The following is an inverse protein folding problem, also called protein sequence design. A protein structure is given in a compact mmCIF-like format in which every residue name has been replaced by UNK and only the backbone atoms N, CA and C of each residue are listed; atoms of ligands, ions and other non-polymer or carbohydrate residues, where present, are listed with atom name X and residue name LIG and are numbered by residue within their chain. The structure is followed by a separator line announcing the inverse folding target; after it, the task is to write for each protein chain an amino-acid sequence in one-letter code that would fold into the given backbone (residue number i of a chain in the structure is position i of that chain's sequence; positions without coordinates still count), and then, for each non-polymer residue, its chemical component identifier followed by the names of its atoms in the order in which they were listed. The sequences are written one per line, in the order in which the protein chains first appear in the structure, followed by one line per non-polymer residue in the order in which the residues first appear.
data_IF_070032032040
#
_entry.id   IF_070032032040
#
_cell.length_a   1.000
_cell.length_b   1.000
_cell.length_c   1.000
_cell.angle_alpha   90.00
_cell.angle_beta   90.00
_cell.angle_gamma   90.00
#
_symmetry.space_group_name_H-M   'P 1'
#
loop_
_entity.id
_entity.type
_entity.pdbx_description
1 polymer ?
#
# COMPACT_ATOMS: atom_id res chain seq x y z
N UNK A 1 -56.19 36.87 17.08
CA UNK A 1 -57.25 36.97 16.54
C UNK A 1 -57.75 35.85 15.74
N UNK A 2 -58.42 35.12 16.18
CA UNK A 2 -59.93 33.83 15.64
C UNK A 2 -59.93 33.02 14.64
N UNK A 3 -60.49 31.70 14.88
CA UNK A 3 -61.12 31.14 15.60
C UNK A 3 -61.20 29.89 15.31
N UNK A 4 -61.30 28.75 16.01
CA UNK A 4 -61.65 27.40 15.77
C UNK A 4 -63.35 27.45 15.51
N UNK A 5 -63.80 26.41 14.73
CA UNK A 5 -64.66 25.97 15.56
C UNK A 5 -64.62 23.97 14.83
N UNK A 6 -64.43 23.36 15.69
CA UNK A 6 -66.24 22.01 16.77
C UNK A 6 -66.33 20.98 15.49
N UNK A 7 -66.69 19.74 16.13
CA UNK A 7 -67.23 18.61 15.94
C UNK A 7 -68.85 18.89 16.16
N UNK A 8 -69.83 18.02 15.59
CA UNK A 8 -69.88 17.08 15.86
C UNK A 8 -70.34 15.59 15.14
N UNK A 9 -70.67 14.09 15.30
CA UNK A 9 -71.52 13.59 16.51
C UNK A 9 -71.53 12.23 16.17
N UNK A 10 -71.30 11.33 17.24
CA UNK A 10 -72.30 10.22 16.75
C UNK A 10 -73.34 9.85 17.30
N UNK A 11 -74.13 8.71 16.85
CA UNK A 11 -74.39 7.66 17.68
C UNK A 11 -74.91 6.36 17.43
N UNK A 12 -74.67 5.31 18.08
CA UNK A 12 -75.19 4.64 19.08
C UNK A 12 -75.87 3.68 18.57
N UNK A 13 -75.63 2.14 18.59
CA UNK A 13 -76.36 1.17 18.91
C UNK A 13 -77.72 0.42 18.33
N UNK A 14 -76.99 -0.70 18.39
CA UNK A 14 -78.37 -1.63 18.89
C UNK A 14 -77.74 -3.05 18.49
N UNK A 15 -77.82 -3.88 19.53
CA UNK A 15 -78.02 -5.85 19.38
C UNK A 15 -79.46 -6.13 19.15
N UNK A 16 -79.41 -7.33 18.86
CA UNK A 16 -79.89 -8.82 19.73
C UNK A 16 -79.13 -10.30 19.40
N UNK A 17 -79.12 -10.64 20.18
CA UNK A 17 -79.48 -12.17 20.49
C UNK A 17 -78.95 -13.67 19.91
N UNK A 18 -78.45 -14.48 20.43
CA UNK A 18 -78.45 -15.72 20.31
C UNK A 18 -79.61 -16.42 19.54
N UNK A 19 -78.94 -17.69 19.08
CA UNK A 19 -79.08 -19.27 19.17
C UNK A 19 -78.25 -20.36 19.10
N UNK A 20 -77.59 -20.83 20.02
CA UNK A 20 -77.33 -22.24 20.22
C UNK A 20 -78.08 -23.20 19.80
N UNK A 21 -78.10 -24.29 19.69
CA UNK A 21 -76.61 -25.40 20.06
C UNK A 21 -76.31 -26.35 18.82
N UNK A 22 -75.09 -26.94 18.98
CA UNK A 22 -74.85 -28.34 18.51
C UNK A 22 -74.35 -29.12 17.60
N UNK A 23 -73.36 -29.56 17.16
CA UNK A 23 -73.17 -30.72 16.40
C UNK A 23 -71.46 -31.34 16.73
N UNK A 24 -71.14 -32.03 17.35
CA UNK A 24 -69.40 -32.44 17.51
C UNK A 24 -69.64 -33.45 16.49
N UNK A 25 -68.26 -33.17 15.48
CA UNK A 25 -67.54 -34.31 14.36
C UNK A 25 -66.26 -34.10 14.85
N UNK A 26 -65.27 -35.15 14.88
CA UNK A 26 -63.86 -35.30 14.99
C UNK A 26 -62.82 -34.88 14.72
N UNK A 27 -62.24 -33.72 14.71
CA UNK A 27 -60.93 -33.35 14.01
C UNK A 27 -59.92 -34.23 14.06
N UNK A 28 -59.75 -34.53 12.56
CA UNK A 28 -58.50 -34.97 12.98
C UNK A 28 -57.34 -34.27 12.76
N UNK A 29 -56.08 -34.34 13.49
CA UNK A 29 -55.17 -33.72 14.14
C UNK A 29 -54.19 -34.03 12.69
N UNK A 30 -54.03 -32.98 11.27
CA UNK A 30 -53.10 -32.97 10.59
C UNK A 30 -52.04 -33.02 11.15
N UNK A 31 -50.73 -33.54 11.47
CA UNK A 31 -49.43 -32.93 11.88
C UNK A 31 -48.64 -33.01 10.60
N UNK A 32 -48.52 -31.26 10.38
CA UNK A 32 -47.60 -30.82 9.34
C UNK A 32 -46.47 -31.08 9.61
N UNK A 33 -45.88 -32.21 9.36
CA UNK A 33 -43.89 -31.90 9.47
C UNK A 33 -43.46 -31.72 8.86
N UNK A 34 -43.40 -30.14 9.01
CA UNK A 34 -42.41 -29.41 8.49
C UNK A 34 -41.09 -29.57 8.68
N UNK A 35 -40.36 -30.68 7.64
CA UNK A 35 -39.09 -30.98 7.36
C UNK A 35 -38.13 -29.81 7.41
N UNK A 36 -37.48 -29.37 8.05
CA UNK A 36 -36.64 -28.34 7.77
C UNK A 36 -35.11 -29.07 6.75
N UNK A 37 -35.58 -28.64 6.08
CA UNK A 37 -34.38 -28.75 4.86
C UNK A 37 -33.25 -28.15 5.74
N UNK A 38 -32.46 -28.13 6.29
CA UNK A 38 -30.92 -27.65 6.57
C UNK A 38 -30.35 -28.11 4.90
N UNK A 39 -30.76 -26.76 4.53
CA UNK A 39 -29.46 -26.63 3.09
C UNK A 39 -28.26 -26.90 4.31
N UNK A 40 -27.37 -28.17 3.35
CA UNK A 40 -25.89 -27.76 3.97
C UNK A 40 -25.29 -26.71 3.91
N UNK A 41 -24.65 -26.06 4.74
CA UNK A 41 -24.00 -25.20 4.54
C UNK A 41 -22.58 -25.61 4.44
N UNK A 42 -22.17 -25.49 3.16
CA UNK A 42 -21.21 -26.36 2.73
C UNK A 42 -19.82 -25.70 3.45
N UNK A 43 -18.87 -25.51 4.45
CA UNK A 43 -18.10 -25.30 5.21
C UNK A 43 -16.75 -24.84 3.76
N UNK A 44 -16.68 -23.99 3.13
CA UNK A 44 -15.38 -23.88 2.49
C UNK A 44 -14.15 -23.66 3.61
N UNK A 45 -13.70 -24.65 4.27
CA UNK A 45 -12.77 -25.44 4.21
C UNK A 45 -11.77 -25.37 3.12
N UNK A 46 -11.82 -25.11 1.90
CA UNK A 46 -10.94 -25.14 1.34
C UNK A 46 -9.77 -24.40 1.34
N UNK A 47 -8.39 -25.15 1.72
CA UNK A 47 -7.47 -24.05 2.04
C UNK A 47 -7.39 -23.32 0.87
N UNK A 48 -7.30 -21.99 0.82
CA UNK A 48 -7.10 -21.06 -0.12
C UNK A 48 -5.40 -21.10 -0.81
N UNK A 49 -6.05 -20.66 -2.13
CA UNK A 49 -4.72 -20.96 -2.97
C UNK A 49 -3.58 -19.79 -3.09
N UNK A 50 -4.11 -18.66 -2.01
CA UNK A 50 -2.98 -17.55 -1.84
C UNK A 50 -1.41 -18.24 -1.64
N UNK A 51 -1.33 -18.51 -0.88
CA UNK A 51 0.29 -19.40 -0.55
C UNK A 51 0.70 -19.63 -2.44
N UNK A 52 0.13 -20.78 -2.79
CA UNK A 52 0.65 -20.81 -4.18
C UNK A 52 0.97 -19.94 -5.29
N UNK A 53 0.09 -19.18 -5.04
CA UNK A 53 0.33 -17.83 -5.76
C UNK A 53 1.54 -16.92 -5.63
N UNK A 54 1.96 -16.56 -4.24
CA UNK A 54 3.16 -16.30 -3.51
C UNK A 54 4.31 -16.75 -4.04
N UNK A 55 3.93 -18.56 -3.99
CA UNK A 55 5.34 -19.13 -4.40
C UNK A 55 5.46 -18.82 -6.09
N UNK A 56 4.41 -18.77 -6.65
CA UNK A 56 4.31 -18.47 -8.01
C UNK A 56 4.99 -17.17 -8.40
N UNK A 57 4.85 -16.31 -7.70
CA UNK A 57 5.25 -14.65 -7.85
C UNK A 57 7.06 -14.90 -7.55
N UNK A 58 7.53 -15.05 -6.67
CA UNK A 58 8.66 -15.41 -5.89
C UNK A 58 9.39 -16.47 -6.96
N UNK A 59 8.99 -17.22 -7.29
CA UNK A 59 9.70 -18.10 -8.08
C UNK A 59 9.96 -17.32 -9.58
N UNK A 60 9.53 -16.36 -10.37
CA UNK A 60 9.78 -15.42 -10.92
C UNK A 60 10.69 -14.61 -10.47
N UNK A 61 11.55 -14.53 -9.22
CA UNK A 61 12.52 -13.52 -8.54
C UNK A 61 12.10 -12.26 -8.57
N UNK A 62 13.01 -11.46 -8.82
CA UNK A 62 12.65 -9.54 -7.86
C UNK A 62 11.30 -9.52 -9.21
N UNK A 63 10.47 -8.97 -9.24
CA UNK A 63 9.01 -8.23 -9.97
C UNK A 63 9.71 -6.76 -10.09
N UNK A 64 11.00 -6.46 -10.67
CA UNK A 64 10.91 -5.24 -10.71
C UNK A 64 10.24 -4.34 -12.08
N UNK A 65 9.98 -3.56 -11.68
CA UNK A 65 9.05 -2.71 -13.06
C UNK A 65 9.83 -2.08 -14.08
N UNK A 66 8.88 -2.45 -14.99
CA UNK A 66 9.36 -2.04 -16.76
C UNK A 66 10.52 -3.39 -16.96
N UNK A 67 10.78 -3.98 -16.26
CA UNK A 67 11.83 -5.96 -16.50
C UNK A 67 10.42 -6.75 -17.48
N UNK A 68 11.84 -8.08 -18.21
CA UNK A 68 11.04 -8.87 -18.58
C UNK A 68 9.90 -9.81 -17.45
N UNK A 69 10.77 -9.73 -16.32
CA UNK A 69 10.24 -10.49 -15.54
C UNK A 69 8.90 -9.75 -15.01
N UNK A 70 8.52 -8.74 -14.51
CA UNK A 70 7.00 -8.14 -14.78
C UNK A 70 6.18 -8.46 -15.56
N UNK A 71 6.52 -8.51 -17.03
CA UNK A 71 5.07 -9.15 -18.43
C UNK A 71 4.95 -10.52 -17.76
N UNK A 72 5.91 -11.25 -16.90
CA UNK A 72 5.75 -12.87 -16.52
C UNK A 72 4.60 -12.57 -16.00
N UNK A 73 4.95 -11.93 -15.01
CA UNK A 73 4.08 -11.64 -13.28
C UNK A 73 2.84 -11.30 -14.10
N UNK A 74 2.48 -9.87 -14.79
CA UNK A 74 1.61 -9.58 -15.53
C UNK A 74 0.58 -10.38 -15.84
N UNK A 75 1.14 -11.58 -17.15
CA UNK A 75 0.69 -12.26 -17.91
C UNK A 75 0.10 -13.89 -16.45
N UNK A 76 1.19 -13.83 -15.19
CA UNK A 76 -0.25 -14.67 -14.40
C UNK A 76 -0.68 -14.43 -14.01
N UNK A 77 -0.97 -13.01 -13.48
CA UNK A 77 -2.41 -12.24 -12.66
C UNK A 77 -3.29 -12.30 -13.77
N UNK A 78 -3.24 -12.15 -15.17
CA UNK A 78 -4.42 -11.76 -16.10
C UNK A 78 -4.94 -13.17 -16.22
N UNK A 79 -4.10 -14.39 -16.03
CA UNK A 79 -4.67 -15.91 -16.63
C UNK A 79 -5.32 -16.06 -15.06
N UNK A 80 -4.72 -15.95 -13.79
CA UNK A 80 -5.51 -16.24 -12.72
C UNK A 80 -6.86 -15.72 -12.87
N UNK A 81 -7.06 -14.47 -12.74
CA UNK A 81 -8.34 -13.35 -12.80
C UNK A 81 -8.94 -14.33 -14.00
N UNK A 82 -8.87 -14.50 -15.40
CA UNK A 82 -9.22 -14.85 -16.35
C UNK A 82 -10.11 -16.56 -16.00
N UNK A 83 -9.26 -16.93 -15.30
CA UNK A 83 -9.70 -18.45 -15.04
C UNK A 83 -10.73 -18.35 -13.56
N UNK A 84 -11.25 -17.34 -12.98
CA UNK A 84 -11.84 -16.75 -11.98
C UNK A 84 -13.10 -16.62 -12.69
N UNK A 85 -13.10 -16.29 -13.68
CA UNK A 85 -13.96 -15.80 -14.48
C UNK A 85 -14.34 -14.14 -14.67
N UNK A 86 -13.02 -13.36 -15.01
CA UNK A 86 -13.30 -12.12 -14.89
C UNK A 86 -12.62 -11.63 -16.04
N UNK A 87 -13.45 -10.58 -16.84
CA UNK A 87 -11.90 -9.60 -17.82
C UNK A 87 -11.11 -9.25 -17.07
N UNK A 88 -10.08 -9.24 -17.84
CA UNK A 88 -8.65 -8.67 -17.55
C UNK A 88 -8.20 -7.11 -18.77
N UNK A 89 -7.54 -6.29 -18.08
CA UNK A 89 -6.85 -5.12 -19.06
C UNK A 89 -5.43 -5.05 -18.46
N UNK A 90 -4.71 -5.34 -19.18
CA UNK A 90 -3.57 -4.21 -18.96
C UNK A 90 -3.63 -2.70 -19.35
N UNK A 91 -3.21 -2.07 -18.07
CA UNK A 91 -3.21 -0.32 -18.38
C UNK A 91 -1.72 0.03 -17.97
N UNK A 92 -1.29 0.15 -19.52
CA UNK A 92 0.30 0.91 -19.51
C UNK A 92 0.21 2.20 -19.07
N UNK A 93 1.72 2.55 -18.38
CA UNK A 93 2.29 4.34 -17.90
C UNK A 93 3.38 4.22 -17.90
N UNK A 94 3.97 5.24 -17.77
CA UNK A 94 5.62 5.39 -18.44
C UNK A 94 5.61 6.52 -17.37
N UNK A 95 6.76 6.55 -16.76
CA UNK A 95 7.45 7.31 -15.52
C UNK A 95 9.15 7.16 -15.60
N UNK A 96 9.69 8.51 -14.86
CA UNK A 96 10.98 8.59 -14.96
C UNK A 96 11.51 7.74 -13.59
N UNK A 97 12.18 6.63 -13.82
CA UNK A 97 12.82 5.47 -12.54
C UNK A 97 14.23 6.26 -12.38
N UNK A 98 14.78 6.32 -10.91
CA UNK A 98 15.72 6.80 -10.36
C UNK A 98 16.70 5.50 -9.89
N UNK A 99 17.53 5.25 -11.18
CA UNK A 99 18.55 4.30 -10.66
C UNK A 99 20.24 4.25 -10.41
N UNK A 100 20.65 3.64 -9.30
CA UNK A 100 21.81 4.09 -8.40
C UNK A 100 22.81 2.77 -9.41
N UNK A 101 23.78 3.07 -9.63
CA UNK A 101 24.75 2.06 -10.37
C UNK A 101 25.94 2.34 -9.74
N UNK A 102 25.95 2.43 -8.45
CA UNK A 102 26.84 2.26 -7.51
C UNK A 102 27.15 3.26 -6.85
N UNK A 103 26.83 4.12 -6.17
CA UNK A 103 27.23 5.23 -5.19
C UNK A 103 28.52 4.61 -4.57
N UNK A 104 29.41 5.81 -4.04
CA UNK A 104 29.86 5.58 -2.94
C UNK A 104 30.99 7.18 -2.61
N UNK A 105 31.29 7.01 -1.00
CA UNK A 105 32.40 7.90 -0.66
C UNK A 105 33.52 7.19 -0.50
N UNK A 106 34.53 7.64 -1.18
CA UNK A 106 36.16 7.01 -0.67
C UNK A 106 36.59 8.19 0.37
N UNK A 107 37.15 8.07 1.23
CA UNK A 107 37.97 8.95 2.34
C UNK A 107 39.25 7.89 2.43
N UNK A 108 40.54 8.60 1.92
CA UNK A 108 41.77 7.86 2.25
C UNK A 108 41.82 6.20 1.21
N UNK A 109 41.81 5.18 1.77
CA UNK A 109 41.97 4.04 0.96
C UNK A 109 40.33 3.26 1.51
N UNK A 110 39.28 3.82 2.29
CA UNK A 110 38.35 3.50 2.58
C UNK A 110 37.21 3.99 1.64
N UNK A 111 36.74 2.73 0.92
CA UNK A 111 35.24 2.88 -0.01
C UNK A 111 34.30 2.57 0.62
N UNK A 112 33.13 3.66 1.00
CA UNK A 112 32.19 3.31 1.54
C UNK A 112 30.48 3.14 0.59
N UNK A 113 29.90 2.02 0.58
CA UNK A 113 28.99 2.26 -0.21
C UNK A 113 27.84 2.71 0.56
N UNK A 114 27.50 3.82 -0.31
CA UNK A 114 26.22 4.68 0.29
C UNK A 114 24.95 4.69 -1.03
N UNK A 115 23.99 4.88 -0.29
CA UNK A 115 22.26 5.44 -1.41
C UNK A 115 22.33 6.60 -1.97
N UNK A 116 22.54 7.17 -3.16
CA UNK A 116 21.74 8.01 -3.63
C UNK A 116 20.90 8.95 -3.04
N UNK A 117 20.63 9.98 -3.19
CA UNK A 117 19.39 10.58 -2.27
C UNK A 117 18.54 10.44 -3.71
N UNK A 118 17.43 10.27 -3.23
CA UNK A 118 16.02 10.56 -4.62
C UNK A 118 16.26 11.59 -4.91
N UNK A 119 16.55 11.97 -6.26
CA UNK A 119 16.76 13.52 -6.54
C UNK A 119 17.97 14.53 -6.41
N UNK A 120 18.70 13.36 -6.19
CA UNK A 120 20.48 13.86 -6.49
C UNK A 120 20.56 13.88 -7.83
N UNK A 121 21.56 14.84 -8.62
CA UNK A 121 22.31 14.78 -9.39
C UNK A 121 23.40 13.63 -9.65
N UNK A 122 23.85 13.41 -10.71
CA UNK A 122 24.81 12.12 -10.74
C UNK A 122 25.97 13.62 -11.08
N UNK A 123 27.35 12.80 -10.69
CA UNK A 123 28.37 13.33 -10.19
C UNK A 123 29.28 13.01 -9.18
N UNK A 124 30.77 13.40 -9.67
CA UNK A 124 31.95 13.40 -8.46
C UNK A 124 32.50 14.47 -8.24
N UNK A 125 32.83 14.83 -6.96
CA UNK A 125 33.55 15.49 -6.06
C UNK A 125 34.66 14.52 -5.56
N UNK A 126 35.96 15.50 -5.59
CA UNK A 126 37.38 14.85 -5.20
C UNK A 126 37.16 16.13 -4.79
N UNK A 127 37.48 15.85 -3.44
CA UNK A 127 37.22 17.44 -2.37
C UNK A 127 37.56 17.27 -0.80
N UNK A 128 38.18 17.87 -0.02
CA UNK A 128 38.35 17.74 1.44
C UNK A 128 36.51 17.59 2.34
N UNK A 129 36.62 17.26 3.11
CA UNK A 129 35.80 16.14 3.68
C UNK A 129 35.62 17.19 5.22
N UNK A 130 34.42 18.06 5.05
CA UNK A 130 34.32 19.29 6.26
C UNK A 130 32.83 18.32 7.10
N UNK A 131 32.99 17.89 8.42
CA UNK A 131 31.67 17.95 8.82
C UNK A 131 31.48 19.12 9.57
N UNK A 132 29.58 18.99 9.56
CA UNK A 132 28.90 20.21 9.42
C UNK A 132 28.15 19.87 10.87
N UNK A 133 28.32 20.68 11.78
CA UNK A 133 27.89 20.47 13.51
C UNK A 133 26.51 20.50 13.11
N UNK A 134 25.91 19.85 14.34
CA UNK A 134 23.79 19.31 14.32
C UNK A 134 23.42 18.38 12.86
N UNK A 135 22.63 19.35 12.44
CA UNK A 135 21.86 18.92 11.32
C UNK A 135 21.65 19.56 9.79
N UNK A 136 23.01 20.13 9.96
CA UNK A 136 22.94 21.35 8.46
C UNK A 136 21.91 22.46 8.81
N UNK A 137 21.42 22.88 9.20
CA UNK A 137 20.86 24.22 9.31
C UNK A 137 21.59 25.37 9.28
N UNK A 138 21.28 26.60 8.57
CA UNK A 138 22.25 27.52 8.42
C UNK A 138 23.22 27.78 8.72
N UNK A 139 22.87 28.44 10.52
CA UNK A 139 23.28 28.85 11.31
C UNK A 139 24.57 27.57 11.55
N UNK A 140 24.55 26.46 11.04
CA UNK A 140 25.81 25.59 11.34
C UNK A 140 26.58 25.34 10.62
N UNK A 141 26.27 25.93 9.15
CA UNK A 141 27.36 26.38 8.07
C UNK A 141 27.60 27.38 8.30
N UNK A 142 27.48 28.29 8.93
CA UNK A 142 27.97 29.04 9.44
C UNK A 142 29.42 29.42 10.05
N UNK A 143 29.85 28.15 10.69
CA UNK A 143 30.14 27.73 11.98
C UNK A 143 31.72 27.04 11.24
N UNK A 144 31.89 26.67 10.13
CA UNK A 144 32.72 25.68 9.12
C UNK A 144 32.86 26.58 8.06
N UNK A 145 33.87 26.25 7.56
CA UNK A 145 33.75 26.57 5.92
C UNK A 145 34.03 25.67 5.07
N UNK A 146 32.89 25.33 4.86
CA UNK A 146 32.63 24.34 3.53
C UNK A 146 32.47 24.32 2.13
N UNK A 147 33.50 25.66 1.88
CA UNK A 147 33.62 26.00 0.38
C UNK A 147 34.46 24.89 -0.48
N UNK A 148 34.25 24.48 -1.61
CA UNK A 148 34.55 23.47 -2.25
C UNK A 148 34.63 22.22 -1.76
N UNK A 149 34.32 21.88 -0.19
CA UNK A 149 34.78 20.58 -0.08
C UNK A 149 33.19 19.94 -0.03
N UNK A 150 33.31 18.41 0.27
CA UNK A 150 31.91 17.55 0.63
C UNK A 150 31.81 17.97 2.02
N UNK A 151 30.37 18.14 2.29
CA UNK A 151 30.39 18.61 3.46
C UNK A 151 29.54 17.27 3.92
N UNK A 152 29.71 16.71 5.45
CA UNK A 152 29.00 15.29 6.22
C UNK A 152 28.18 16.23 6.62
N UNK A 153 26.57 15.73 7.05
CA UNK A 153 25.88 16.15 7.63
C UNK A 153 24.81 15.07 8.16
N UNK A 154 24.68 15.36 9.98
CA UNK A 154 24.09 14.00 10.41
C UNK A 154 22.20 14.44 9.52
N UNK A 155 21.61 13.03 9.47
CA UNK A 155 19.82 13.26 9.68
C UNK A 155 19.56 14.03 10.75
N UNK A 156 18.65 14.21 11.17
CA UNK A 156 17.42 14.80 12.21
C UNK A 156 16.39 16.11 11.38
N UNK A 157 16.08 17.05 12.46
CA UNK A 157 15.13 17.64 12.49
C UNK A 157 14.57 18.51 11.35
N UNK A 158 15.37 18.56 10.23
CA UNK A 158 14.94 19.36 9.35
C UNK A 158 14.90 18.25 8.07
N UNK A 159 14.61 18.84 6.70
CA UNK A 159 14.16 18.54 5.68
C UNK A 159 15.70 18.20 4.86
N UNK A 160 15.47 17.05 4.31
CA UNK A 160 16.46 17.05 3.06
C UNK A 160 16.69 17.73 2.36
N UNK A 161 15.48 18.44 1.91
CA UNK A 161 15.80 19.32 0.60
C UNK A 161 16.45 20.60 1.32
N UNK A 162 16.19 20.97 2.60
CA UNK A 162 16.53 22.09 3.08
C UNK A 162 17.94 21.95 3.61
N UNK A 163 18.88 20.45 4.03
CA UNK A 163 19.93 20.54 4.21
C UNK A 163 21.18 20.78 3.46
N UNK A 164 20.33 20.04 2.02
CA UNK A 164 20.94 20.40 0.59
C UNK A 164 21.24 21.50 -0.06
N UNK A 165 19.97 22.24 0.18
CA UNK A 165 20.07 23.57 0.16
C UNK A 165 20.77 24.57 0.18
N UNK A 166 20.69 24.09 1.96
CA UNK A 166 22.09 25.19 3.11
C UNK A 166 24.06 24.46 2.49
N UNK A 167 24.07 23.45 2.48
CA UNK A 167 24.86 22.87 1.69
C UNK A 167 25.11 23.79 0.48
N UNK A 168 24.79 23.56 -0.25
CA UNK A 168 24.65 24.11 -1.90
C UNK A 168 24.86 25.56 -1.63
N UNK A 169 24.26 26.27 -1.08
CA UNK A 169 24.49 27.73 -0.24
C UNK A 169 25.83 28.14 0.16
N UNK A 170 26.23 27.53 1.16
CA UNK A 170 26.99 27.73 1.49
C UNK A 170 28.68 27.04 0.79
N UNK A 171 28.78 26.63 -0.67
CA UNK A 171 29.68 26.89 -1.24
C UNK A 171 29.75 25.13 -1.33
N UNK A 172 29.81 24.23 -0.64
CA UNK A 172 29.73 22.73 -0.79
C UNK A 172 29.51 22.20 -2.17
N UNK A 173 30.53 21.31 -2.50
CA UNK A 173 30.38 20.48 -4.09
C UNK A 173 29.47 19.29 -4.04
N UNK A 174 29.54 18.77 -2.55
CA UNK A 174 28.65 17.19 -2.39
C UNK A 174 28.55 17.59 -1.39
N UNK A 175 27.24 16.74 -0.74
CA UNK A 175 26.54 16.36 0.58
C UNK A 175 26.80 14.93 0.70
N UNK A 176 27.49 14.61 1.91
CA UNK A 176 27.06 13.48 2.72
C UNK A 176 26.17 13.25 3.66
N UNK A 177 24.95 12.59 4.02
CA UNK A 177 24.04 12.59 4.82
C UNK A 177 24.40 11.20 5.54
N UNK A 178 24.48 11.47 6.83
CA UNK A 178 24.05 10.14 7.90
C UNK A 178 23.50 10.05 9.11
N UNK A 179 22.85 8.85 8.34
CA UNK A 179 21.69 8.49 9.45
C UNK A 179 21.66 8.66 10.71
N UNK A 180 21.04 8.59 11.34
CA UNK A 180 20.72 8.46 12.76
C UNK A 180 20.00 7.50 13.32
N UNK A 181 19.97 6.56 12.42
CA UNK A 181 19.43 5.38 12.78
C UNK A 181 20.02 4.11 12.40
N UNK A 182 20.07 3.05 12.87
CA UNK A 182 20.79 1.83 11.89
C UNK A 182 20.32 1.36 10.81
N UNK A 183 21.05 0.82 10.02
CA UNK A 183 20.62 0.90 8.36
C UNK A 183 20.48 1.55 7.50
N UNK A 184 20.57 1.25 6.56
CA UNK A 184 20.09 1.99 4.86
C UNK A 184 19.78 2.63 5.04
N UNK A 185 19.87 4.46 4.46
CA UNK A 185 19.13 5.64 5.03
C UNK A 185 18.85 5.71 2.60
N UNK A 186 17.65 5.12 2.65
CA UNK A 186 16.64 5.40 1.44
C UNK A 186 15.51 6.77 1.62
N UNK A 187 16.12 7.86 0.94
CA UNK A 187 15.70 9.46 1.57
C UNK A 187 15.29 10.18 -0.45
N UNK A 188 14.44 10.61 -0.44
CA UNK A 188 13.97 11.59 -1.25
C UNK A 188 13.81 13.37 -1.16
N UNK A 189 14.14 13.93 -2.03
CA UNK A 189 14.46 15.36 -1.92
C UNK A 189 12.30 16.23 -2.16
N UNK A 190 11.97 15.28 -2.28
CA UNK A 190 10.03 15.49 -2.37
C UNK A 190 9.72 15.99 -3.57
N UNK A 191 10.30 15.25 -4.66
CA UNK A 191 10.47 15.74 -6.31
C UNK A 191 11.11 17.11 -6.69
N UNK A 192 12.06 17.88 -6.11
CA UNK A 192 12.99 18.25 -6.47
C UNK A 192 14.13 17.69 -6.97
N UNK A 193 15.15 18.12 -7.67
CA UNK A 193 16.28 18.12 -8.25
C UNK A 193 17.49 18.70 -7.13
N UNK A 194 18.50 18.05 -6.63
CA UNK A 194 19.91 18.80 -6.19
C UNK A 194 20.62 19.43 -7.15
N UNK A 195 21.68 20.55 -7.09
CA UNK A 195 22.39 21.20 -7.74
C UNK A 195 23.70 20.56 -7.51
N UNK A 196 24.00 19.54 -6.33
CA UNK A 196 25.54 18.89 -5.92
C UNK A 196 24.90 17.52 -5.75
N UNK A 197 26.16 16.89 -6.15
CA UNK A 197 25.88 15.37 -5.98
C UNK A 197 25.44 15.40 -4.29
N UNK A 198 24.87 14.33 -3.96
CA UNK A 198 23.91 13.39 -2.27
C UNK A 198 23.97 12.60 -2.24
N UNK A 199 24.46 11.62 -1.38
CA UNK A 199 24.76 10.52 -0.96
C UNK A 199 24.44 10.06 0.40
N UNK A 200 23.70 9.17 1.01
CA UNK A 200 23.31 8.68 2.32
C UNK A 200 23.95 7.61 2.75
N UNK A 201 24.78 7.72 3.79
CA UNK A 201 24.93 6.76 4.66
C UNK A 201 24.53 5.86 5.67
N UNK A 202 24.89 5.09 6.05
CA UNK A 202 24.11 4.39 7.59
C UNK A 202 24.86 4.83 8.65
N UNK A 203 24.14 4.91 9.40
CA UNK A 203 24.80 5.16 11.06
C UNK A 203 26.42 4.28 11.20
N UNK A 204 26.27 3.26 10.92
CA UNK A 204 27.53 2.38 11.60
C UNK A 204 28.72 2.75 10.26
N UNK A 205 28.11 3.55 9.33
CA UNK A 205 29.46 3.80 8.29
C UNK A 205 29.66 4.77 8.15
N UNK A 206 28.60 6.29 9.03
CA UNK A 206 28.88 7.40 8.83
C UNK A 206 29.84 7.74 10.25
N UNK A 207 29.24 7.44 11.15
CA UNK A 207 29.76 7.63 12.57
C UNK A 207 31.17 7.46 12.76
N UNK A 208 31.75 6.83 12.02
CA UNK A 208 33.41 7.47 12.61
C UNK A 208 33.73 9.07 11.69
N UNK A 209 33.06 9.17 10.61
CA UNK A 209 33.34 10.48 9.93
C UNK A 209 32.78 11.30 11.06
N UNK A 210 31.32 11.55 11.79
CA UNK A 210 31.13 12.44 12.52
C UNK A 210 31.64 12.20 13.56
N UNK A 211 33.09 11.75 13.96
CA UNK A 211 33.74 11.85 15.31
C UNK A 211 35.27 11.80 14.80
N UNK A 212 34.99 12.04 13.82
CA UNK A 212 36.55 12.78 13.28
C UNK A 212 36.75 14.26 13.18
N UNK A 213 37.80 14.50 14.38
CA UNK A 213 38.38 15.89 14.53
C UNK A 213 39.04 16.31 12.94
N UNK A 214 39.06 15.22 12.14
CA UNK A 214 39.94 15.75 11.01
C UNK A 214 39.08 16.59 9.91
N UNK A 215 38.91 17.56 9.90
CA UNK A 215 38.94 18.33 9.07
C UNK A 215 39.91 18.15 8.03
N UNK A 216 39.17 18.08 6.26
CA UNK A 216 40.05 18.09 5.26
C UNK A 216 41.02 17.14 5.19
N UNK A 217 40.31 15.64 5.40
CA UNK A 217 40.72 14.70 4.54
C UNK A 217 40.31 14.74 3.53
N UNK A 218 41.44 14.51 2.59
CA UNK A 218 41.08 13.98 0.72
C UNK A 218 39.89 13.27 0.78
N UNK A 219 38.65 13.16 0.12
CA UNK A 219 37.75 12.51 -0.29
C UNK A 219 37.29 12.67 -1.48
N UNK A 220 36.87 11.73 -1.68
CA UNK A 220 35.51 11.34 -3.36
C UNK A 220 34.73 10.71 -3.13
N UNK A 221 33.55 11.68 -3.00
CA UNK A 221 31.97 11.34 -3.29
C UNK A 221 32.10 10.88 -4.47
N UNK A 222 31.30 10.21 -5.52
CA UNK A 222 30.62 9.66 -6.24
C UNK A 222 29.29 9.11 -6.17
N UNK A 223 28.33 9.83 -6.91
CA UNK A 223 27.24 9.41 -6.84
C UNK A 223 26.65 9.10 -8.71
N UNK A 224 26.54 7.61 -8.69
CA UNK A 224 26.61 6.85 -9.94
C UNK A 224 25.27 6.58 -10.47
N UNK A 225 24.24 7.38 -10.68
CA UNK A 225 22.82 7.35 -11.17
C UNK A 225 22.47 7.78 -12.40
N UNK A 226 20.94 7.28 -12.81
CA UNK A 226 20.87 7.92 -13.91
C UNK A 226 19.06 7.31 -13.82
N UNK A 227 18.52 8.36 -14.88
CA UNK A 227 17.41 8.09 -15.04
C UNK A 227 16.96 7.71 -15.89
N UNK A 228 16.22 6.74 -16.48
CA UNK A 228 15.60 6.26 -17.27
C UNK A 228 13.71 6.01 -17.42
N UNK A 229 13.04 6.28 -18.41
CA UNK A 229 11.86 5.97 -18.93
C UNK A 229 11.50 4.12 -18.21
N UNK A 230 10.69 4.19 -17.56
CA UNK A 230 9.98 2.69 -17.41
C UNK A 230 8.64 2.41 -17.39
N UNK A 231 8.58 1.73 -18.10
CA UNK A 231 6.86 1.16 -18.74
C UNK A 231 6.20 0.05 -17.79
N UNK A 232 5.14 0.84 -16.86
CA UNK A 232 4.57 0.35 -15.51
C UNK A 232 3.48 -0.31 -16.08
N UNK A 233 3.16 -1.56 -15.67
CA UNK A 233 1.56 -2.27 -15.99
C UNK A 233 0.56 -2.78 -15.19
N UNK A 234 -0.24 -2.09 -14.63
CA UNK A 234 -1.52 -2.53 -13.69
C UNK A 234 -1.76 -3.51 -14.35
N UNK A 235 -2.72 -4.64 -13.80
CA UNK A 235 -3.37 -5.28 -14.22
C UNK A 235 -5.00 -5.39 -13.47
N UNK A 236 -6.09 -4.79 -14.19
CA UNK A 236 -7.05 -4.16 -13.99
C UNK A 236 -8.06 -5.86 -14.06
N UNK A 237 -9.09 -5.92 -13.07
CA UNK A 237 -9.51 -6.89 -13.54
C UNK A 237 -11.49 -7.10 -12.98
N UNK A 238 -12.41 -7.13 -13.51
CA UNK A 238 -13.83 -6.80 -13.26
C UNK A 238 -14.30 -8.23 -13.96
N UNK A 239 -16.01 -8.36 -13.86
CA UNK A 239 -16.74 -8.76 -14.54
C UNK A 239 -17.70 -8.05 -15.75
N UNK A 240 -17.83 -8.81 -16.90
CA UNK A 240 -17.80 -8.35 -18.07
C UNK A 240 -18.87 -7.38 -17.85
N UNK A 241 -19.05 -5.72 -18.86
CA UNK A 241 -20.05 -5.35 -18.25
C UNK A 241 -20.16 -3.72 -17.26
N UNK A 242 -19.42 -4.07 -16.01
CA UNK A 242 -19.19 -3.72 -14.72
C UNK A 242 -18.10 -2.40 -15.19
N UNK A 243 -18.73 -0.81 -15.14
CA UNK A 243 -17.78 0.11 -15.34
C UNK A 243 -18.25 0.91 -14.27
N UNK A 244 -18.53 0.92 -13.06
CA UNK A 244 -19.28 1.79 -11.98
C UNK A 244 -19.40 0.66 -10.73
N UNK A 245 -17.72 0.36 -10.00
CA UNK A 245 -17.87 -0.67 -9.16
C UNK A 245 -17.70 0.28 -7.78
N UNK A 246 -18.44 -0.33 -6.78
CA UNK A 246 -18.33 0.42 -5.38
C UNK A 246 -17.38 0.15 -4.38
N UNK A 247 -16.49 -1.00 -4.43
CA UNK A 247 -15.49 -1.75 -3.83
C UNK A 247 -14.28 -2.00 -5.12
N UNK A 248 -13.43 -1.59 -4.35
CA UNK A 248 -11.57 -1.50 -5.36
C UNK A 248 -11.20 -2.50 -4.35
N UNK A 249 -10.46 -3.58 -4.96
CA UNK A 249 -9.79 -3.94 -4.01
C UNK A 249 -7.83 -4.07 -4.52
N UNK A 250 -6.84 -3.77 -3.92
CA UNK A 250 -5.86 -3.32 -4.70
C UNK A 250 -4.37 -4.09 -3.56
N UNK A 251 -3.83 -4.14 -4.42
CA UNK A 251 -2.23 -4.78 -3.83
C UNK A 251 -1.08 -4.05 -5.10
N UNK A 252 0.29 -4.08 -4.61
CA UNK A 252 1.12 -3.89 -5.69
C UNK A 252 1.91 -5.22 -6.09
N UNK A 253 2.39 -5.42 -7.14
CA UNK A 253 2.68 -6.87 -7.28
C UNK A 253 4.25 -6.75 -7.70
N UNK A 254 4.79 -5.25 -7.74
CA UNK A 254 6.29 -5.12 -8.12
C UNK A 254 7.05 -5.91 -7.12
N UNK A 255 8.15 -5.52 -6.88
CA UNK A 255 9.18 -5.58 -5.53
C UNK A 255 10.63 -5.08 -5.94
N UNK A 256 11.27 -4.25 -4.61
CA UNK A 256 12.89 -4.20 -4.86
C UNK A 256 13.80 -4.65 -5.53
N UNK A 257 14.68 -4.24 -6.31
CA UNK A 257 15.72 -5.08 -7.16
C UNK A 257 16.21 -6.06 -6.19
N UNK A 258 16.38 -5.64 -5.26
CA UNK A 258 17.28 -6.91 -4.08
C UNK A 258 16.55 -8.34 -3.36
N UNK A 259 15.03 -8.01 -3.61
CA UNK A 259 14.31 -8.70 -3.04
C UNK A 259 12.96 -9.42 -3.89
N UNK A 260 12.72 -11.20 -3.59
CA UNK A 260 11.72 -11.93 -4.49
C UNK A 260 10.54 -11.39 -4.05
N UNK A 261 10.04 -10.72 -3.01
CA UNK A 261 9.27 -9.63 -2.33
C UNK A 261 8.16 -11.01 -2.03
N UNK A 262 8.29 -11.94 -1.38
CA UNK A 262 6.94 -12.95 -0.99
C UNK A 262 6.63 -12.32 -0.14
N UNK A 263 6.60 -11.28 1.08
CA UNK A 263 5.75 -10.91 2.17
C UNK A 263 5.40 -8.97 1.22
N UNK A 264 6.05 -8.38 0.76
CA UNK A 264 6.30 -7.19 0.14
C UNK A 264 6.68 -7.25 -1.28
N UNK A 265 5.56 -7.12 -2.17
CA UNK A 265 4.24 -7.32 -1.54
C UNK A 265 3.18 -8.87 -2.14
N UNK A 266 3.90 -9.98 -2.71
CA UNK A 266 2.96 -11.28 -3.65
C UNK A 266 1.75 -11.39 -2.80
N UNK A 267 1.86 -11.34 -0.95
CA UNK A 267 1.33 -11.59 -0.27
C UNK A 267 0.16 -10.88 -0.31
N UNK A 268 -0.01 -9.67 -0.21
CA UNK A 268 -1.17 -8.59 -0.63
C UNK A 268 -1.81 -8.79 -1.64
N UNK A 269 -1.11 -9.18 -2.58
CA UNK A 269 -0.97 -9.34 -4.55
C UNK A 269 -1.94 -11.09 -4.49
N UNK A 270 -1.79 -11.86 -3.54
CA UNK A 270 -2.30 -13.30 -3.58
C UNK A 270 -3.19 -13.41 -2.97
N UNK A 271 -3.77 -12.08 -1.60
CA UNK A 271 -4.68 -11.95 -0.89
C UNK A 271 -5.96 -11.86 -2.19
N UNK A 272 -5.77 -10.72 -2.39
CA UNK A 272 -6.77 -9.91 -3.55
C UNK A 272 -7.16 -10.92 -4.69
N UNK A 273 -6.23 -11.82 -5.32
CA UNK A 273 -6.56 -12.79 -6.01
C UNK A 273 -7.83 -13.94 -5.81
N UNK A 274 -6.93 -13.99 -4.18
CA UNK A 274 -8.18 -14.98 -3.51
C UNK A 274 -9.54 -14.91 -3.34
N UNK A 275 -9.83 -13.15 -2.88
CA UNK A 275 -10.85 -12.61 -2.34
C UNK A 275 -11.45 -12.78 -3.74
N UNK A 276 -11.01 -12.65 -5.22
CA UNK A 276 -11.79 -12.44 -6.23
C UNK A 276 -12.06 -13.62 -6.34
N UNK A 277 -11.37 -14.69 -6.65
CA UNK A 277 -11.71 -16.14 -6.59
C UNK A 277 -13.01 -16.69 -5.83
N UNK A 278 -13.00 -16.40 -4.72
CA UNK A 278 -14.16 -16.86 -3.74
C UNK A 278 -15.66 -15.88 -3.76
N UNK A 279 -15.50 -14.69 -4.51
CA UNK A 279 -16.58 -13.79 -4.96
C UNK A 279 -16.91 -13.58 -6.20
N UNK A 280 -16.25 -14.74 -7.30
CA UNK A 280 -16.48 -14.60 -8.73
C UNK A 280 -17.82 -14.85 -8.99
N UNK A 281 -18.67 -16.09 -8.25
CA UNK A 281 -19.75 -16.20 -8.89
C UNK A 281 -21.05 -15.85 -7.66
N UNK A 282 -20.84 -14.93 -6.92
CA UNK A 282 -21.93 -13.92 -5.64
C UNK A 282 -22.16 -12.64 -6.42
N UNK A 283 -22.71 -12.13 -5.83
CA UNK A 283 -23.44 -10.78 -6.29
C UNK A 283 -22.40 -9.57 -6.13
N UNK A 284 -21.73 -9.81 -5.11
CA UNK A 284 -20.24 -8.79 -4.68
C UNK A 284 -19.20 -8.91 -6.04
N UNK A 285 -18.97 -9.81 -6.93
CA UNK A 285 -18.34 -9.43 -8.15
C UNK A 285 -18.78 -8.32 -8.46
N UNK A 286 -20.39 -8.23 -8.91
CA UNK A 286 -20.81 -7.38 -9.92
C UNK A 286 -20.54 -5.73 -9.42
N UNK A 287 -20.18 -5.73 -8.11
CA UNK A 287 -19.98 -4.26 -7.35
C UNK A 287 -17.99 -4.05 -7.23
N UNK A 288 -17.52 -5.27 -7.61
CA UNK A 288 -16.38 -5.10 -7.54
C UNK A 288 -15.27 -5.17 -8.47
N UNK A 289 -14.26 -4.14 -8.41
CA UNK A 289 -12.86 -4.56 -9.33
C UNK A 289 -11.79 -5.03 -8.13
N UNK A 290 -10.62 -5.31 -8.95
CA UNK A 290 -8.99 -5.78 -8.61
C UNK A 290 -8.41 -5.32 -9.35
N UNK A 291 -7.07 -4.46 -8.78
CA UNK A 291 -6.21 -3.68 -8.90
C UNK A 291 -4.90 -4.43 -8.52
N UNK A 292 -4.17 -5.04 -9.46
CA UNK A 292 -2.31 -5.22 -9.30
C UNK A 292 -1.74 -4.24 -9.68
N UNK A 293 -1.26 -3.51 -9.04
CA UNK A 293 -0.79 -1.87 -9.29
C UNK A 293 1.01 -2.46 -9.63
N UNK A 294 1.68 -1.78 -10.91
CA UNK A 294 3.19 -1.78 -10.78
C UNK A 294 3.96 -0.68 -10.41
N UNK A 295 5.14 -0.37 -9.90
CA UNK A 295 5.69 1.08 -9.84
C UNK A 295 5.81 1.15 -8.08
N UNK A 296 4.68 0.52 -7.60
CA UNK A 296 4.80 1.03 -6.01
C UNK A 296 6.07 1.12 -5.00
N UNK A 297 7.02 0.84 -5.32
CA UNK A 297 7.92 0.72 -5.00
C UNK A 297 9.42 1.87 -5.71
N UNK A 298 8.75 2.18 -6.79
CA UNK A 298 9.58 3.07 -7.42
C UNK A 298 8.98 4.94 -6.71
N UNK A 299 7.33 4.33 -6.23
CA UNK A 299 6.99 5.87 -5.32
C UNK A 299 5.26 5.95 -5.91
N UNK A 300 4.70 4.46 -5.58
CA UNK A 300 3.50 4.53 -6.05
C UNK A 300 3.13 4.85 -7.46
N UNK A 301 3.71 4.73 -8.54
CA UNK A 301 3.38 4.76 -10.31
C UNK A 301 1.83 4.43 -10.71
N UNK A 302 1.76 3.05 -10.24
CA UNK A 302 0.63 2.25 -10.81
C UNK A 302 -0.58 2.91 -10.85
N UNK A 303 -0.45 3.08 -8.74
CA UNK A 303 -1.96 3.43 -8.48
C UNK A 303 -2.11 5.00 -8.88
N UNK A 304 -1.18 5.76 -9.37
CA UNK A 304 -1.39 7.29 -9.16
C UNK A 304 -1.52 7.17 -11.13
N UNK A 305 -1.21 6.66 -11.69
CA UNK A 305 -1.45 6.34 -12.74
C UNK A 305 -2.89 5.76 -13.31
N UNK A 306 -3.45 5.22 -12.34
CA UNK A 306 -4.92 4.18 -11.95
C UNK A 306 -5.38 5.23 -11.78
N UNK A 307 -5.80 6.31 -10.80
CA UNK A 307 -6.26 7.32 -10.18
C UNK A 307 -6.28 8.22 -11.38
N UNK A 308 -5.58 8.87 -11.85
CA UNK A 308 -5.37 9.96 -12.95
C UNK A 308 -6.09 9.68 -14.22
N UNK A 309 -6.05 8.61 -14.44
CA UNK A 309 -6.51 7.86 -15.84
C UNK A 309 -8.29 7.28 -15.49
N UNK A 310 -8.40 7.22 -14.76
CA UNK A 310 -9.77 6.67 -14.18
C UNK A 310 -10.99 7.77 -14.36
N UNK A 311 -11.91 7.69 -14.52
CA UNK A 311 -13.54 8.40 -15.35
C UNK A 311 -13.63 9.40 -13.96
N UNK A 312 -14.31 9.77 -13.85
CA UNK A 312 -14.88 10.94 -12.60
C UNK A 312 -15.68 10.33 -12.18
N UNK A 313 -16.96 9.60 -12.81
CA UNK A 313 -17.89 8.96 -12.34
C UNK A 313 -17.39 7.38 -12.06
N UNK A 314 -16.21 6.71 -12.24
CA UNK A 314 -15.71 5.36 -11.89
C UNK A 314 -15.01 6.38 -10.17
N UNK A 315 -14.32 6.80 -10.22
CA UNK A 315 -13.87 7.09 -8.91
C UNK A 315 -14.70 7.50 -7.69
N UNK A 316 -16.00 8.06 -8.42
CA UNK A 316 -17.23 9.13 -7.25
C UNK A 316 -18.12 7.52 -7.10
N UNK A 317 -17.98 6.40 -7.55
CA UNK A 317 -18.95 5.22 -7.48
C UNK A 317 -18.18 4.16 -6.16
N UNK A 318 -17.12 4.59 -5.87
CA UNK A 318 -16.17 4.20 -4.84
C UNK A 318 -16.55 4.37 -3.38
N UNK A 319 -17.42 3.43 -2.67
CA UNK A 319 -17.30 3.95 -1.36
C UNK A 319 -16.04 3.19 -0.80
N UNK A 320 -15.23 2.24 -1.03
CA UNK A 320 -13.91 2.42 -0.44
C UNK A 320 -13.14 1.70 -1.55
N UNK A 321 -11.97 1.79 -1.30
CA UNK A 321 -10.53 0.84 -1.77
C UNK A 321 -10.03 0.17 -0.75
N UNK A 322 -10.09 -1.12 -0.84
CA UNK A 322 -9.27 -1.79 0.14
C UNK A 322 -7.97 -2.31 -0.56
N UNK A 323 -6.89 -1.56 0.18
CA UNK A 323 -5.76 -2.18 -0.28
C UNK A 323 -4.33 -3.04 0.86
N UNK A 324 -3.91 -4.21 0.26
CA UNK A 324 -3.23 -5.48 1.13
C UNK A 324 -1.87 -5.26 0.36
N UNK A 325 -1.06 -5.02 1.72
CA UNK A 325 0.46 -4.61 1.16
C UNK A 325 0.53 -5.62 3.31
N UNK A 326 1.90 -6.25 2.71
CA UNK A 326 2.38 -6.97 3.75
C UNK A 326 2.01 -7.54 4.71
N UNK A 327 1.11 -9.12 4.10
CA UNK A 327 -0.09 -9.35 5.41
C UNK A 327 0.41 -11.23 5.51
N UNK A 328 1.67 -11.73 5.26
CA UNK A 328 2.22 -12.64 5.48
C UNK A 328 3.20 -13.06 6.34
N UNK A 329 3.23 -12.17 6.76
CA UNK A 329 4.64 -12.60 8.42
C UNK A 329 3.98 -12.59 9.60
N UNK A 330 3.62 -10.98 10.03
CA UNK A 330 3.44 -10.53 11.40
C UNK A 330 2.07 -11.15 11.70
N UNK A 331 1.83 -11.55 12.92
CA UNK A 331 0.20 -12.28 13.20
C UNK A 331 -0.79 -11.51 13.45
N UNK A 332 0.01 -10.25 14.11
CA UNK A 332 -1.00 -9.05 14.24
C UNK A 332 -1.44 -8.37 12.97
N UNK A 333 -2.71 -8.63 12.47
CA UNK A 333 -3.34 -7.92 11.38
C UNK A 333 -3.89 -6.59 11.61
N UNK A 334 -3.59 -5.39 11.30
CA UNK A 334 -4.15 -3.97 11.29
C UNK A 334 -4.64 -3.68 10.15
N UNK A 335 -5.97 -2.85 10.68
CA UNK A 335 -6.69 -2.05 9.04
C UNK A 335 -6.23 -0.83 9.45
N UNK A 336 -5.73 0.47 8.37
CA UNK A 336 -5.91 1.50 8.87
C UNK A 336 -6.43 2.04 7.72
N UNK A 337 -7.05 3.87 7.86
CA UNK A 337 -7.41 4.30 6.50
C UNK A 337 -8.75 5.48 7.11
N UNK A 338 -9.42 5.24 6.11
CA UNK A 338 -11.04 6.74 6.90
C UNK A 338 -11.31 5.92 8.29
N UNK A 339 -11.58 7.23 9.13
CA UNK A 339 -12.16 7.30 10.37
C UNK A 339 -13.63 6.17 9.92
N UNK A 340 -14.09 6.63 9.24
CA UNK A 340 -15.77 5.89 9.01
C UNK A 340 -15.69 4.52 8.95
N UNK A 341 -14.66 4.34 8.02
CA UNK A 341 -14.45 2.83 7.56
C UNK A 341 -13.54 2.33 9.02
N UNK A 342 -12.59 2.89 9.12
CA UNK A 342 -11.91 2.04 10.06
C UNK A 342 -12.97 1.33 11.72
N UNK A 343 -13.74 2.84 12.15
CA UNK A 343 -14.66 2.58 13.01
C UNK A 343 -15.84 1.30 12.66
N UNK A 344 -16.55 1.12 11.18
CA UNK A 344 -16.87 -0.13 10.83
C UNK A 344 -16.40 -1.33 11.12
N UNK A 345 -14.97 -1.02 10.62
CA UNK A 345 -14.01 -2.38 10.75
C UNK A 345 -14.04 -3.13 12.24
N UNK A 346 -14.05 -1.95 13.25
CA UNK A 346 -13.97 -2.17 14.65
C UNK A 346 -15.27 -2.74 15.18
N UNK A 347 -16.28 -2.42 14.62
CA UNK A 347 -17.32 -2.79 15.49
C UNK A 347 -17.28 -4.49 14.60
N UNK A 348 -17.22 -4.71 14.15
CA UNK A 348 -17.42 -6.15 13.01
C UNK A 348 -16.45 -7.10 13.45
N UNK A 349 -15.13 -6.82 13.80
CA UNK A 349 -13.97 -6.96 14.22
C UNK A 349 -13.38 -6.80 15.44
N UNK A 350 -13.90 -6.96 16.74
CA UNK A 350 -13.06 -5.88 17.80
C UNK A 350 -11.76 -6.31 17.86
N UNK A 351 -11.26 -7.16 17.87
CA UNK A 351 -9.96 -8.26 17.85
C UNK A 351 -8.98 -7.16 17.13
N UNK A 352 -9.47 -6.87 16.32
CA UNK A 352 -8.31 -5.87 14.89
C UNK A 352 -8.12 -4.84 15.56
N UNK A 353 -6.74 -4.36 15.18
CA UNK A 353 -6.31 -3.25 15.72
C UNK A 353 -6.43 -2.02 14.58
N UNK A 354 -7.16 -1.32 15.05
CA UNK A 354 -7.40 0.04 13.99
C UNK A 354 -6.99 1.20 14.23
N UNK A 355 -6.33 2.12 13.11
CA UNK A 355 -6.02 3.15 12.86
C UNK A 355 -6.56 3.97 11.84
N UNK A 356 -6.17 5.93 12.09
CA UNK A 356 -6.25 6.46 10.73
C UNK A 356 -4.48 6.51 10.14
N UNK A 357 -4.32 6.24 8.53
CA UNK A 357 -3.56 6.87 7.82
C UNK A 357 -3.89 6.70 6.37
N UNK A 358 -3.60 7.68 5.85
CA UNK A 358 -3.76 8.24 4.55
C UNK A 358 -2.47 8.05 3.41
N UNK A 359 -1.24 6.80 3.45
CA UNK A 359 -0.11 6.97 3.62
C UNK A 359 0.36 5.93 3.76
N UNK A 360 1.76 5.39 3.04
CA UNK A 360 2.39 4.37 3.17
C UNK A 360 2.18 3.04 2.23
N UNK A 361 1.52 3.65 1.09
CA UNK A 361 1.19 2.28 -0.01
C UNK A 361 0.21 2.78 -0.93
N UNK A 362 -0.16 2.10 -1.73
CA UNK A 362 -1.26 2.60 -3.04
C UNK A 362 -2.73 2.53 -2.29
N UNK A 363 -3.35 2.71 -1.14
CA UNK A 363 -4.35 3.21 -0.61
C UNK A 363 -3.93 4.64 -0.93
N UNK A 364 -2.67 5.40 -0.70
CA UNK A 364 -2.64 7.03 -0.45
C UNK A 364 -2.60 7.70 -2.14
N UNK A 365 -2.57 6.92 -3.47
CA UNK A 365 -3.41 7.89 -4.19
C UNK A 365 -5.05 8.16 -4.64
N UNK A 366 -5.78 6.78 -3.42
CA UNK A 366 -7.09 6.92 -3.67
C UNK A 366 -7.58 7.93 -2.83
N UNK A 367 -6.82 8.00 -1.72
CA UNK A 367 -7.14 9.28 -0.68
C UNK A 367 -6.60 10.74 -0.78
N UNK A 368 -5.64 10.47 -1.66
CA UNK A 368 -5.41 11.91 -2.44
C UNK A 368 -6.87 12.31 -3.29
N UNK A 369 -7.45 11.39 -4.00
CA UNK A 369 -8.63 11.72 -4.93
C UNK A 369 -10.04 11.48 -3.89
N UNK A 370 -10.18 11.52 -2.88
CA UNK A 370 -11.23 11.75 -2.03
C UNK A 370 -11.63 10.46 -1.47
N UNK A 371 -11.09 9.36 -2.34
CA UNK A 371 -12.15 7.79 -2.13
C UNK A 371 -11.71 7.72 -0.77
N UNK A 372 -12.78 7.24 0.29
CA UNK A 372 -12.11 6.07 1.26
C UNK A 372 -11.91 5.21 1.15
N UNK A 373 -10.50 5.04 2.18
CA UNK A 373 -9.90 4.05 2.19
C UNK A 373 -9.70 3.05 3.44
N UNK A 374 -9.05 1.65 3.29
CA UNK A 374 -8.55 0.55 4.16
C UNK A 374 -7.63 0.12 3.71
N UNK A 375 -6.55 0.14 4.49
CA UNK A 375 -5.06 -0.21 4.32
C UNK A 375 -4.87 -1.97 5.13
N UNK A 376 -4.81 -2.84 4.79
CA UNK A 376 -4.69 -3.71 5.03
C UNK A 376 -3.17 -4.54 5.36
N UNK A 377 -2.45 -4.31 6.85
CA UNK A 377 -1.39 -4.83 6.55
C UNK A 377 -0.53 -5.76 8.14
N UNK A 378 0.13 -5.91 8.27
CA UNK A 378 0.73 -6.83 9.67
C UNK A 378 2.26 -6.03 10.28
N UNK A 379 2.55 -4.96 9.01
CA UNK A 379 3.91 -4.19 9.79
C UNK A 379 4.84 -4.93 9.49
N UNK A 380 5.97 -3.99 8.85
CA UNK A 380 7.36 -4.28 8.83
C UNK A 380 7.70 -5.22 9.49
N UNK A 381 8.60 -6.53 9.03
CA UNK A 381 9.95 -7.32 9.52
C UNK A 381 11.04 -7.54 9.02
N UNK A 382 12.11 -7.84 9.43
CA UNK A 382 12.91 -7.94 9.38
C UNK A 382 13.50 -8.52 7.89
N UNK A 383 12.72 -9.23 7.02
CA UNK A 383 13.21 -9.35 5.78
C UNK A 383 12.87 -8.37 4.82
N UNK A 384 12.58 -7.32 5.54
CA UNK A 384 11.74 -6.28 4.52
C UNK A 384 13.14 -5.84 3.99
N UNK A 385 12.19 -5.92 1.93
CA UNK A 385 13.47 -5.28 1.34
C UNK A 385 14.58 -5.70 1.38
N UNK A 386 14.83 -7.10 1.55
CA UNK A 386 15.68 -8.05 1.74
C UNK A 386 16.09 -9.25 0.93
N UNK A 387 17.27 -9.67 0.01
CA UNK A 387 16.69 -10.94 -0.38
C UNK A 387 16.44 -12.49 0.08
N UNK A 388 16.09 -11.99 1.65
CA UNK A 388 15.36 -13.61 2.79
C UNK A 388 13.79 -13.21 2.50
N UNK A 389 13.47 -12.14 1.77
CA UNK A 389 11.21 -12.17 1.57
C UNK A 389 11.18 -12.61 0.35
N UNK A 390 11.20 -14.20 1.25
CA UNK A 390 10.69 -15.09 0.29
C UNK A 390 9.66 -16.39 0.62
N UNK A 391 9.52 -16.14 1.90
CA UNK A 391 8.34 -17.33 2.31
C UNK A 391 6.79 -16.30 3.44
N UNK A 392 6.29 -16.57 3.30
CA UNK A 392 4.73 -16.57 3.99
C UNK A 392 4.02 -17.29 4.78
N UNK A 393 3.19 -17.21 5.89
CA UNK A 393 2.78 -18.15 6.51
C UNK A 393 1.34 -18.24 5.64
N UNK A 394 1.14 -19.54 5.16
CA UNK A 394 -0.44 -19.53 4.32
C UNK A 394 -1.41 -19.37 5.29
N UNK A 395 -1.29 -19.41 6.41
CA UNK A 395 -2.63 -19.28 7.57
C UNK A 395 -2.55 -17.84 7.83
N UNK A 396 -2.05 -16.68 7.71
CA UNK A 396 -1.88 -15.66 7.54
C UNK A 396 -2.48 -14.82 6.42
N UNK A 397 -2.32 -15.47 5.46
CA UNK A 397 -3.21 -15.01 4.62
C UNK A 397 -4.86 -15.69 4.13
N UNK A 398 -4.98 -16.67 4.58
CA UNK A 398 -6.19 -17.13 4.49
C UNK A 398 -7.09 -16.46 5.79
N UNK A 399 -6.30 -15.93 6.60
CA UNK A 399 -7.26 -15.29 7.52
C UNK A 399 -7.65 -13.96 7.12
N UNK A 400 -6.36 -13.40 6.39
CA UNK A 400 -6.22 -11.41 5.51
C UNK A 400 -7.79 -12.32 4.47
N UNK A 401 -7.41 -12.94 3.73
CA UNK A 401 -8.90 -13.09 2.99
C UNK A 401 -10.13 -13.39 3.58
N UNK A 402 -10.16 -13.82 4.55
CA UNK A 402 -11.46 -14.30 5.49
C UNK A 402 -11.82 -12.55 6.12
N UNK A 403 -10.96 -12.15 6.77
CA UNK A 403 -11.52 -10.53 7.03
C UNK A 403 -11.93 -9.59 5.76
N UNK A 404 -11.28 -9.79 5.33
CA UNK A 404 -11.48 -9.26 3.52
C UNK A 404 -12.77 -9.36 2.77
N UNK A 405 -13.11 -10.83 3.08
CA UNK A 405 -14.48 -10.96 2.57
C UNK A 405 -15.13 -10.51 3.71
N UNK A 406 -15.59 -10.59 5.07
CA UNK A 406 -16.23 -9.62 5.75
C UNK A 406 -16.29 -8.38 5.77
N UNK A 407 -15.45 -8.05 5.74
CA UNK A 407 -15.61 -6.51 5.23
C UNK A 407 -16.36 -6.12 3.99
N UNK A 408 -15.59 -6.67 2.38
CA UNK A 408 -16.58 -6.83 1.53
C UNK A 408 -17.79 -6.71 1.59
N UNK A 409 -18.31 -7.35 2.27
CA UNK A 409 -19.82 -7.71 2.30
C UNK A 409 -20.54 -6.80 3.35
N UNK A 410 -19.85 -6.48 4.66
CA UNK A 410 -20.31 -4.98 4.86
C UNK A 410 -20.46 -3.56 4.32
N UNK A 411 -19.66 -3.54 3.36
CA UNK A 411 -19.60 -2.14 2.23
C UNK A 411 -20.41 -2.42 1.60
N UNK A 412 -21.07 -3.51 1.18
CA UNK A 412 -21.90 -3.10 -0.21
C UNK A 412 -23.41 -3.86 0.72
#
# INVERSE_FOLDING_TARGET
MVLLPQRPGAPSALFPLLPTPCSLLPMKYAILITTLVALPTASLAQSGRAGADVEALVKLGPRVAGTPVMAKASDYLEAEYRKAGYTTQIQTFTYSRFEDLGSSLTVGKTKITGLPLSGSVAGKADAPLVVVPNVGRQEDFARVDVKGAIAVVQRGEIRFSEKVQNASTAGAVAVAIINDRSGKLAASLGGGVSKIPVLTLSREQGSALLQSSQTQQPASLNVNTRQRQVTGRNVVAHLPGITKPQILLGAHYDSVPSAPGANDNASGTAVVLEIARRISKTPLANQTWFVAFDGEEDGLHGSKAFVQTAQPQFISSLKAMLNFDMVGVNPSLRVSGTPQLTARVKAAQSRLSTSESYSGSDHASFAAAKVPVLFFHRGREPNYHTPNDKQVDSNLLDETVSVGLEIVEQLL
#
